data_IF_081016606588
#
_entry.id   IF_081016606588
#
_cell.length_a   1.000
_cell.length_b   1.000
_cell.length_c   1.000
_cell.angle_alpha   90.00
_cell.angle_beta   90.00
_cell.angle_gamma   90.00
#
_symmetry.space_group_name_H-M   'P 1'
#
loop_
_entity.id
_entity.type
_entity.pdbx_description
1 polymer ?
#
# COMPACT_ATOMS: atom_id res chain seq x y z
N UNK A 1 21.23 -4.43 22.30
CA UNK A 1 20.60 -4.72 20.45
C UNK A 1 20.07 -3.61 20.27
N UNK A 2 20.89 -2.69 19.36
CA UNK A 2 20.70 -1.59 18.91
C UNK A 2 19.25 -1.68 17.70
N UNK A 3 18.07 -1.46 18.31
CA UNK A 3 17.08 -1.20 17.09
C UNK A 3 17.62 -0.03 16.37
N UNK A 4 17.82 -0.01 15.05
CA UNK A 4 18.27 0.70 14.00
C UNK A 4 16.41 1.28 13.53
N UNK A 5 16.70 2.26 12.39
CA UNK A 5 15.93 3.16 12.16
C UNK A 5 15.14 1.78 11.08
N UNK A 6 15.95 1.68 10.25
CA UNK A 6 15.30 0.33 9.36
C UNK A 6 14.47 -0.84 10.08
N UNK A 7 14.97 -0.86 10.84
CA UNK A 7 13.82 -2.54 11.98
C UNK A 7 12.57 -1.99 12.21
N UNK A 8 13.05 -0.49 12.32
CA UNK A 8 11.31 -0.08 13.10
C UNK A 8 10.17 -0.06 11.91
N UNK A 9 10.65 0.43 10.86
CA UNK A 9 10.22 0.58 9.23
C UNK A 9 9.81 -0.67 8.67
N UNK A 10 10.79 -1.82 9.30
CA UNK A 10 10.74 -2.77 8.54
C UNK A 10 9.13 -3.25 8.53
N UNK A 11 8.20 -3.35 9.23
CA UNK A 11 6.44 -3.76 8.75
C UNK A 11 6.31 -2.57 7.80
N UNK A 12 6.18 -1.59 7.93
CA UNK A 12 5.79 -0.88 7.04
C UNK A 12 6.19 -0.76 5.13
N UNK A 13 7.84 -1.11 5.51
CA UNK A 13 8.17 -1.55 4.21
C UNK A 13 8.01 -2.64 3.54
N UNK A 14 7.66 -3.79 4.56
CA UNK A 14 7.26 -5.59 4.27
C UNK A 14 5.84 -5.48 3.33
N UNK A 15 4.56 -4.52 4.13
CA UNK A 15 3.61 -4.51 3.88
C UNK A 15 3.59 -3.63 2.24
N UNK A 16 4.14 -2.23 2.67
CA UNK A 16 4.17 -1.93 0.77
C UNK A 16 4.50 -2.65 0.28
N UNK A 17 5.80 -3.97 0.22
CA UNK A 17 6.15 -4.62 -0.87
C UNK A 17 4.95 -5.31 -1.21
N UNK A 18 4.30 -5.88 -0.41
CA UNK A 18 3.36 -6.70 -0.52
C UNK A 18 2.02 -6.17 -1.54
N UNK A 19 1.90 -4.62 -1.12
CA UNK A 19 0.80 -4.11 -1.97
C UNK A 19 1.31 -3.10 -2.75
N UNK A 20 2.81 -3.59 -3.38
CA UNK A 20 3.31 -3.59 -4.88
C UNK A 20 4.07 -2.17 -4.81
N UNK A 21 4.20 -1.21 -3.21
CA UNK A 21 4.78 -0.20 -3.55
C UNK A 21 6.07 0.02 -2.85
N UNK A 22 6.70 -1.60 -3.01
CA UNK A 22 7.95 -1.65 -2.52
C UNK A 22 8.95 -2.76 -2.97
N UNK A 23 10.38 -3.02 -3.09
CA UNK A 23 10.83 -3.99 -3.73
C UNK A 23 11.21 -5.30 -2.64
N UNK A 24 10.41 -6.26 -3.16
CA UNK A 24 11.28 -7.38 -2.43
C UNK A 24 12.76 -7.62 -1.82
N UNK A 25 12.73 -7.73 -0.47
CA UNK A 25 14.20 -7.78 0.20
C UNK A 25 14.03 -9.44 0.86
N UNK A 26 14.19 -10.38 -0.37
CA UNK A 26 13.67 -11.63 0.78
C UNK A 26 15.30 -12.68 -0.29
N UNK A 27 16.31 -12.96 0.52
CA UNK A 27 16.63 -12.40 2.17
C UNK A 27 16.79 -10.55 2.37
N UNK A 28 16.75 -10.47 3.37
CA UNK A 28 17.08 -8.56 3.61
C UNK A 28 18.19 -8.21 3.29
N UNK A 29 18.32 -7.12 2.45
CA UNK A 29 19.62 -6.60 2.12
C UNK A 29 19.91 -7.09 1.11
N UNK A 30 19.30 -8.01 -0.34
CA UNK A 30 19.64 -8.35 -1.71
C UNK A 30 18.06 -7.51 -2.19
N UNK A 31 17.92 -6.49 -2.54
CA UNK A 31 16.94 -5.98 -3.26
C UNK A 31 17.12 -6.83 -4.61
N UNK A 32 15.87 -7.52 -5.09
CA UNK A 32 15.72 -7.86 -6.17
C UNK A 32 14.88 -7.36 -7.15
N UNK A 33 15.03 -6.11 -8.21
CA UNK A 33 14.19 -5.13 -8.54
C UNK A 33 13.93 -5.85 -9.94
N UNK A 34 14.42 -6.44 -10.65
CA UNK A 34 13.69 -6.99 -11.62
C UNK A 34 12.37 -8.18 -11.48
N UNK A 35 12.49 -8.72 -9.96
CA UNK A 35 11.79 -10.10 -10.09
C UNK A 35 10.02 -9.38 -9.37
N UNK A 36 10.30 -8.06 -8.44
CA UNK A 36 9.39 -6.94 -7.99
C UNK A 36 8.81 -6.35 -9.08
N UNK A 37 9.87 -5.99 -9.41
CA UNK A 37 9.09 -5.22 -11.27
C UNK A 37 8.21 -5.95 -12.04
N UNK A 38 8.74 -6.96 -12.19
CA UNK A 38 7.99 -8.53 -13.06
C UNK A 38 6.38 -8.50 -12.28
N UNK A 39 6.93 -8.97 -11.27
CA UNK A 39 5.32 -9.00 -9.95
C UNK A 39 4.61 -8.19 -10.19
N UNK A 40 5.00 -7.16 -9.84
CA UNK A 40 3.86 -5.69 -9.96
C UNK A 40 3.53 -5.70 -11.69
N UNK A 41 3.92 -6.08 -12.34
CA UNK A 41 3.60 -5.87 -13.79
C UNK A 41 2.75 -7.19 -14.14
N UNK A 42 3.24 -8.29 -13.84
CA UNK A 42 1.96 -9.50 -14.32
C UNK A 42 0.81 -9.28 -13.52
N UNK A 43 0.75 -8.75 -12.30
CA UNK A 43 -0.41 -8.52 -11.46
C UNK A 43 -0.90 -7.75 -11.69
N UNK A 44 -0.70 -6.67 -11.95
CA UNK A 44 -1.28 -5.23 -12.96
C UNK A 44 -1.74 -5.87 -13.96
N UNK A 45 -1.34 -6.26 -15.06
CA UNK A 45 -1.70 -6.59 -16.31
C UNK A 45 -2.83 -7.55 -16.25
N UNK A 46 -3.03 -8.78 -15.60
CA UNK A 46 -3.54 -9.52 -15.14
C UNK A 46 -4.80 -9.08 -14.77
N UNK A 47 -5.13 -8.21 -13.37
CA UNK A 47 -6.21 -7.58 -13.09
C UNK A 47 -6.94 -6.58 -14.38
N UNK A 48 -5.77 -5.94 -14.84
CA UNK A 48 -6.16 -5.19 -15.72
C UNK A 48 -7.10 -5.66 -17.02
N UNK A 49 -6.40 -6.78 -17.49
CA UNK A 49 -7.19 -7.97 -18.53
C UNK A 49 -8.35 -8.88 -18.19
N UNK A 50 -8.50 -9.17 -16.76
CA UNK A 50 -8.85 -10.25 -16.49
C UNK A 50 -10.17 -9.31 -15.63
N UNK A 51 -10.29 -8.43 -15.13
CA UNK A 51 -11.50 -7.77 -14.15
C UNK A 51 -11.43 -6.02 -14.62
N UNK A 52 -10.85 -5.42 -15.42
CA UNK A 52 -11.21 -4.01 -15.44
C UNK A 52 -11.15 -3.96 -16.87
N UNK A 53 -11.19 -4.55 -18.03
CA UNK A 53 -11.26 -4.23 -19.45
C UNK A 53 -12.61 -4.84 -19.65
N UNK A 54 -13.15 -5.89 -19.39
CA UNK A 54 -14.44 -6.19 -19.31
C UNK A 54 -15.38 -5.04 -18.55
N UNK A 55 -15.04 -4.59 -17.47
CA UNK A 55 -16.03 -2.80 -16.83
C UNK A 55 -15.87 -2.24 -17.95
N UNK A 56 -14.72 -1.63 -18.50
CA UNK A 56 -14.51 -0.19 -19.17
C UNK A 56 -15.25 -0.69 -20.85
N UNK A 57 -15.31 -1.86 -21.03
CA UNK A 57 -16.33 -1.79 -22.44
C UNK A 57 -17.68 -1.81 -22.55
N UNK A 58 -18.12 -2.82 -21.05
CA UNK A 58 -19.62 -2.16 -20.46
C UNK A 58 -19.91 -0.86 -20.41
N UNK A 59 -19.20 -0.27 -19.51
CA UNK A 59 -19.12 1.44 -19.36
C UNK A 59 -19.12 2.58 -20.50
N UNK A 60 -18.35 1.87 -21.21
CA UNK A 60 -18.16 2.42 -22.70
C UNK A 60 -19.54 2.16 -24.02
N UNK A 61 -19.72 1.05 -23.92
CA UNK A 61 -21.34 0.68 -24.62
C UNK A 61 -22.21 1.60 -24.04
N UNK A 62 -22.66 1.58 -22.47
CA UNK A 62 -23.63 2.51 -21.59
C UNK A 62 -23.43 4.16 -21.92
N UNK A 63 -22.36 4.33 -22.48
CA UNK A 63 -21.70 5.82 -22.49
C UNK A 63 -21.28 6.54 -21.41
N UNK A 64 -21.68 5.82 -19.85
CA UNK A 64 -21.13 6.25 -18.53
C UNK A 64 -19.71 6.14 -18.36
N UNK A 65 -19.03 7.30 -18.21
CA UNK A 65 -18.00 6.95 -17.81
C UNK A 65 -17.85 7.61 -16.52
N UNK A 66 -17.64 7.14 -15.85
CA UNK A 66 -17.44 7.71 -13.78
C UNK A 66 -15.64 7.95 -13.69
N UNK A 67 -16.14 8.56 -12.86
CA UNK A 67 -14.04 8.90 -12.25
C UNK A 67 -13.98 7.52 -11.87
N UNK A 68 -14.91 6.91 -10.99
CA UNK A 68 -14.16 5.57 -10.43
C UNK A 68 -13.06 4.78 -11.46
N UNK A 69 -13.20 5.21 -13.11
CA UNK A 69 -13.06 3.84 -14.10
C UNK A 69 -11.64 4.48 -14.27
N UNK A 70 -11.20 5.65 -13.72
CA UNK A 70 -9.62 6.22 -14.02
C UNK A 70 -8.89 5.89 -12.68
N UNK A 71 -9.40 5.26 -11.39
CA UNK A 71 -9.29 4.94 -10.47
C UNK A 71 -7.56 3.54 -10.63
N UNK A 72 -7.97 2.68 -11.28
CA UNK A 72 -7.19 1.54 -11.36
C UNK A 72 -5.99 2.19 -12.12
N UNK A 73 -5.93 3.20 -13.04
CA UNK A 73 -4.83 3.76 -14.01
C UNK A 73 -4.05 4.51 -13.28
N UNK A 74 -4.69 5.80 -12.20
CA UNK A 74 -4.04 6.23 -11.36
C UNK A 74 -3.54 5.44 -10.16
N UNK A 75 -3.97 4.36 -9.96
CA UNK A 75 -3.26 3.78 -8.90
C UNK A 75 -1.70 3.07 -9.78
N UNK A 76 -2.39 2.34 -11.01
CA UNK A 76 -0.51 1.92 -11.45
C UNK A 76 0.48 3.27 -12.22
N UNK A 77 -0.21 4.18 -12.03
CA UNK A 77 0.85 5.08 -12.24
C UNK A 77 1.20 5.35 -10.82
N UNK A 78 0.90 5.22 -10.18
CA UNK A 78 1.30 6.00 -8.61
C UNK A 78 2.33 3.96 -8.03
N UNK A 79 1.98 3.26 -8.80
CA UNK A 79 2.55 1.92 -7.91
C UNK A 79 3.90 2.32 -8.51
N UNK A 80 4.28 2.43 -10.15
CA UNK A 80 5.28 2.59 -10.79
C UNK A 80 6.56 4.03 -10.49
N UNK A 81 5.42 5.25 -9.90
CA UNK A 81 6.19 6.16 -9.20
C UNK A 81 6.90 5.90 -7.64
N UNK A 82 5.75 5.25 -7.54
CA UNK A 82 6.49 4.46 -5.93
C UNK A 82 7.86 3.44 -5.95
N UNK A 83 8.21 2.73 -7.56
CA UNK A 83 8.95 1.94 -7.54
C UNK A 83 10.36 2.39 -7.98
N UNK A 84 10.12 3.55 -9.15
CA UNK A 84 11.27 4.56 -9.69
C UNK A 84 11.62 4.93 -8.74
N UNK A 85 11.37 5.97 -7.35
CA UNK A 85 11.53 6.68 -6.58
C UNK A 85 11.88 5.68 -5.04
N UNK A 86 11.40 4.46 -5.02
CA UNK A 86 11.87 3.44 -3.74
C UNK A 86 13.55 3.48 -3.86
N UNK A 87 14.42 3.92 -4.82
CA UNK A 87 15.96 3.91 -4.31
C UNK A 87 16.02 4.98 -3.94
N UNK A 88 15.52 6.54 -4.18
CA UNK A 88 15.66 7.79 -3.38
C UNK A 88 15.22 7.46 -2.03
N UNK A 89 13.71 6.68 -1.58
CA UNK A 89 13.36 6.65 -0.14
C UNK A 89 14.66 5.76 0.50
N UNK A 90 15.44 4.31 -0.39
CA UNK A 90 16.09 3.81 0.81
C UNK A 90 17.41 4.89 0.79
N UNK A 91 17.72 6.02 0.66
CA UNK A 91 18.59 6.73 0.49
C UNK A 91 18.58 7.53 1.81
N UNK A 92 17.56 8.55 1.45
CA UNK A 92 16.55 9.12 2.36
C UNK A 92 16.48 8.84 3.98
N UNK A 93 16.08 7.09 3.54
CA UNK A 93 15.93 6.37 5.22
C UNK A 93 17.40 6.32 5.90
N UNK A 94 18.41 5.63 5.12
CA UNK A 94 19.91 5.98 5.14
C UNK A 94 20.35 7.18 6.17
N UNK A 95 19.76 8.03 5.05
CA UNK A 95 20.57 9.80 5.87
C UNK A 95 20.21 9.72 7.61
N UNK A 96 18.63 9.65 7.51
CA UNK A 96 17.88 9.73 8.26
C UNK A 96 18.46 9.08 9.60
N UNK A 97 18.84 7.85 9.44
CA UNK A 97 19.24 6.99 10.64
C UNK A 97 20.88 7.35 10.88
N UNK A 98 21.89 7.86 10.07
CA UNK A 98 23.13 9.26 10.67
C UNK A 98 22.46 10.30 11.18
N UNK A 99 21.31 11.34 11.43
CA UNK A 99 20.85 12.27 11.69
C UNK A 99 20.80 11.93 12.82
N UNK A 100 19.49 10.64 12.75
CA UNK A 100 19.11 10.01 14.44
C UNK A 100 20.73 9.72 15.16
N UNK A 101 21.67 9.31 14.76
CA UNK A 101 22.50 8.59 15.64
C UNK A 101 23.55 9.59 15.97
N UNK A 102 23.25 11.22 15.34
CA UNK A 102 23.87 12.36 15.89
C UNK A 102 23.50 12.91 16.75
N UNK A 103 21.75 12.81 16.80
CA UNK A 103 21.04 13.43 17.89
C UNK A 103 20.64 12.99 19.01
N UNK A 104 21.51 11.14 19.02
CA UNK A 104 21.60 10.19 20.44
C UNK A 104 22.88 10.83 20.73
N UNK A 105 23.97 11.47 20.39
CA UNK A 105 25.23 11.53 20.48
C UNK A 105 25.43 13.19 21.15
N UNK A 106 24.26 13.67 21.27
CA UNK A 106 23.45 15.10 21.30
C UNK A 106 22.90 15.31 22.82
N UNK A 107 22.75 13.81 23.05
CA UNK A 107 21.73 13.77 24.41
C UNK A 107 20.61 13.02 24.24
N UNK A 108 19.93 13.14 22.75
CA UNK A 108 17.96 13.14 22.64
C UNK A 108 17.65 11.48 22.75
N UNK A 109 16.80 10.85 23.36
CA UNK A 109 16.53 9.40 23.61
C UNK A 109 16.20 9.09 22.24
N UNK A 110 16.42 7.64 21.91
CA UNK A 110 15.53 7.04 20.64
C UNK A 110 14.41 6.69 21.07
N UNK A 111 13.42 7.27 19.87
CA UNK A 111 12.34 6.74 20.78
C UNK A 111 11.25 5.39 19.27
N UNK A 112 12.56 5.03 18.55
CA UNK A 112 12.29 3.95 17.38
C UNK A 112 10.91 3.56 18.08
N UNK A 113 11.50 2.80 19.37
CA UNK A 113 9.89 1.59 19.97
C UNK A 113 8.57 2.18 19.69
N UNK A 114 8.50 3.72 20.14
CA UNK A 114 7.33 4.23 19.96
C UNK A 114 6.83 4.16 18.55
N UNK A 115 7.99 4.53 17.82
CA UNK A 115 7.80 4.60 15.95
C UNK A 115 7.20 3.11 16.01
N UNK A 116 7.82 2.28 15.81
CA UNK A 116 7.68 1.06 15.51
C UNK A 116 6.04 0.56 15.73
N UNK A 117 5.60 1.01 17.42
CA UNK A 117 4.51 1.15 17.84
C UNK A 117 3.14 1.57 16.99
N UNK A 118 3.92 2.91 16.29
CA UNK A 118 2.89 3.73 15.79
C UNK A 118 2.46 3.32 14.44
N UNK A 119 3.43 3.04 13.65
CA UNK A 119 3.40 1.95 12.77
C UNK A 119 2.77 0.74 12.38
N UNK A 120 2.78 -0.27 13.86
CA UNK A 120 1.97 -1.04 13.92
C UNK A 120 0.46 -1.22 13.66
N UNK A 121 0.46 0.02 14.82
CA UNK A 121 -1.05 0.06 14.83
C UNK A 121 -2.10 0.71 13.81
N UNK A 122 -0.89 1.70 12.75
CA UNK A 122 -1.44 1.90 11.44
C UNK A 122 -1.88 1.18 10.27
N UNK A 123 -1.04 -0.07 10.63
CA UNK A 123 -1.24 -1.38 9.58
C UNK A 123 -2.35 -1.95 10.24
N UNK A 124 -2.70 -2.33 11.38
CA UNK A 124 -3.68 -2.43 11.80
C UNK A 124 -4.94 -1.59 11.43
N UNK A 125 -5.04 -0.37 12.01
CA UNK A 125 -6.10 0.04 11.25
C UNK A 125 -6.25 -0.20 10.05
N UNK A 126 -5.48 0.41 9.18
CA UNK A 126 -5.52 -0.23 7.58
C UNK A 126 -6.31 -1.63 7.63
N UNK A 127 -6.03 -2.50 7.56
CA UNK A 127 -6.54 -4.28 8.05
C UNK A 127 -8.01 -3.62 8.56
N UNK A 128 -7.86 -2.99 9.55
CA UNK A 128 -9.54 -3.53 9.82
C UNK A 128 -10.24 -2.49 8.86
N UNK A 129 -10.41 -1.34 8.21
CA UNK A 129 -10.74 -0.69 7.17
C UNK A 129 -11.08 -1.48 6.17
N UNK A 130 -10.16 -2.33 5.55
CA UNK A 130 -10.53 -3.35 4.26
C UNK A 130 -11.62 -4.50 4.92
N UNK A 131 -11.44 -4.77 5.90
CA UNK A 131 -12.31 -6.22 6.59
C UNK A 131 -13.77 -5.21 6.55
N UNK A 132 -13.88 -4.19 6.91
CA UNK A 132 -14.98 -3.21 7.36
C UNK A 132 -15.73 -3.02 6.21
N UNK A 133 -14.83 -2.67 5.33
CA UNK A 133 -15.48 -1.88 3.82
C UNK A 133 -16.09 -3.18 2.89
N UNK A 134 -15.29 -4.37 2.88
CA UNK A 134 -15.63 -5.42 2.16
C UNK A 134 -16.89 -6.16 3.42
N UNK A 135 -17.25 -5.51 4.35
CA UNK A 135 -18.30 -6.48 5.17
C UNK A 135 -19.94 -5.90 5.11
N UNK A 136 -19.29 -4.33 4.70
CA UNK A 136 -20.20 -3.38 4.44
C UNK A 136 -20.39 -3.69 2.92
N UNK A 137 -20.67 -3.76 1.84
CA UNK A 137 -20.48 -3.91 0.55
C UNK A 137 -21.04 -6.14 0.42
N UNK A 138 -20.25 -6.52 1.29
CA UNK A 138 -20.82 -8.17 1.83
C UNK A 138 -22.74 -8.03 1.73
N UNK A 139 -23.02 -7.04 2.92
CA UNK A 139 -24.40 -6.65 3.48
C UNK A 139 -24.87 -6.50 2.85
N UNK A 140 -24.73 -5.25 1.69
CA UNK A 140 -25.35 -4.56 0.91
C UNK A 140 -25.85 -5.51 -0.82
N UNK A 141 -24.96 -6.47 -1.10
CA UNK A 141 -24.99 -7.48 -1.83
C UNK A 141 -25.75 -8.75 -1.63
N UNK A 142 -26.06 -8.86 -0.07
CA UNK A 142 -26.96 -9.90 0.90
C UNK A 142 -28.32 -9.52 0.52
N UNK A 143 -28.49 -7.72 0.89
CA UNK A 143 -30.09 -7.53 1.34
C UNK A 143 -30.30 -7.00 -0.25
N UNK A 144 -29.88 -6.69 -1.21
CA UNK A 144 -30.36 -6.05 -2.27
C UNK A 144 -30.23 -7.35 -3.59
N UNK A 145 -29.79 -8.30 -3.40
CA UNK A 145 -29.35 -9.49 -4.82
C UNK A 145 -30.25 -10.33 -4.39
N UNK A 146 -30.82 -11.02 -4.67
CA UNK A 146 -31.53 -12.22 -4.32
C UNK A 146 -30.81 -13.47 -5.26
N UNK A 147 -30.24 -14.16 -4.26
CA UNK A 147 -28.96 -15.61 -4.89
C UNK A 147 -29.61 -16.28 -5.03
N UNK A 148 -29.55 -17.18 -6.69
CA UNK A 148 -29.96 -18.56 -6.52
C UNK A 148 -29.00 -19.91 -6.11
N UNK A 149 -27.54 -19.34 -6.21
CA UNK A 149 -26.56 -20.17 -5.68
C UNK A 149 -25.24 -19.53 -4.92
N UNK A 150 -24.93 -20.02 -4.16
CA UNK A 150 -23.66 -19.45 -2.95
C UNK A 150 -22.46 -19.70 -3.83
N UNK A 151 -21.77 -20.34 -5.25
CA UNK A 151 -20.77 -20.10 -5.98
C UNK A 151 -21.10 -18.20 -6.69
N UNK A 152 -22.20 -18.26 -7.03
CA UNK A 152 -22.42 -17.04 -7.33
C UNK A 152 -21.99 -15.81 -6.10
N UNK A 153 -22.77 -15.84 -4.94
CA UNK A 153 -22.30 -14.88 -3.59
C UNK A 153 -20.59 -14.79 -3.76
N UNK A 154 -20.28 -16.09 -3.77
CA UNK A 154 -18.58 -15.87 -3.30
C UNK A 154 -18.15 -15.14 -4.69
N UNK A 155 -18.40 -15.19 -5.80
CA UNK A 155 -17.98 -14.49 -7.41
C UNK A 155 -18.19 -13.01 -6.91
N UNK A 156 -19.22 -12.40 -6.83
CA UNK A 156 -19.63 -11.40 -6.61
C UNK A 156 -18.56 -10.25 -4.99
N UNK A 157 -18.44 -11.13 -3.89
CA UNK A 157 -17.35 -11.22 -3.25
C UNK A 157 -16.02 -10.53 -3.22
N UNK A 158 -15.95 -11.64 -4.61
CA UNK A 158 -14.13 -11.87 -5.12
C UNK A 158 -14.28 -10.35 -6.03
N UNK A 159 -15.20 -10.30 -6.97
CA UNK A 159 -15.69 -8.86 -7.43
C UNK A 159 -15.45 -7.82 -6.62
N UNK A 160 -16.15 -7.65 -5.48
CA UNK A 160 -16.18 -6.32 -5.10
C UNK A 160 -14.58 -6.04 -4.33
N UNK A 161 -13.96 -6.82 -4.03
CA UNK A 161 -12.87 -6.83 -3.56
C UNK A 161 -11.34 -6.47 -4.08
N UNK A 162 -11.79 -7.27 -5.62
CA UNK A 162 -11.31 -6.43 -6.55
C UNK A 162 -11.40 -5.30 -7.17
N UNK A 163 -12.61 -4.70 -7.21
CA UNK A 163 -13.16 -3.16 -7.36
C UNK A 163 -12.74 -2.11 -6.65
N UNK A 164 -12.80 -2.68 -5.53
CA UNK A 164 -11.95 -1.85 -3.76
C UNK A 164 -10.73 -1.70 -3.90
N UNK A 165 -10.26 -3.13 -4.69
CA UNK A 165 -8.24 -2.66 -4.76
C UNK A 165 -7.49 -1.97 -4.44
N UNK A 166 -7.97 -1.29 -5.85
CA UNK A 166 -7.16 -0.12 -6.30
C UNK A 166 -7.21 1.29 -5.11
N UNK A 167 -8.28 1.49 -4.75
CA UNK A 167 -8.33 2.16 -3.37
C UNK A 167 -7.65 2.31 -2.06
N UNK A 168 -7.31 0.98 -1.82
CA UNK A 168 -6.58 0.00 -0.71
C UNK A 168 -5.34 0.13 -0.69
N UNK A 169 -4.39 0.07 -2.16
CA UNK A 169 -3.59 0.24 -2.76
C UNK A 169 -3.29 1.83 -2.72
N UNK A 170 -3.46 2.31 -2.39
CA UNK A 170 -3.75 4.47 -3.06
C UNK A 170 -4.00 4.49 -1.18
N UNK A 171 -4.77 4.18 -0.55
CA UNK A 171 -5.00 4.51 0.82
C UNK A 171 -3.49 4.36 1.80
N UNK A 172 -2.83 2.89 1.36
CA UNK A 172 -1.84 2.61 1.85
C UNK A 172 -0.51 3.59 1.28
N UNK A 173 -0.60 3.33 0.06
CA UNK A 173 0.67 4.65 -0.54
C UNK A 173 0.30 6.07 0.16
N UNK A 174 -0.73 6.61 0.22
CA UNK A 174 -0.92 8.16 1.56
C UNK A 174 -0.05 7.80 2.92
N UNK A 175 -0.82 6.73 2.95
CA UNK A 175 -0.21 6.71 4.89
C UNK A 175 1.27 6.63 4.84
N UNK A 176 1.88 5.90 3.78
CA UNK A 176 3.47 5.71 4.02
C UNK A 176 3.84 6.90 3.44
N UNK A 177 3.29 7.99 2.68
CA UNK A 177 4.06 8.96 2.22
C UNK A 177 4.05 10.31 3.27
N UNK A 178 2.73 9.97 3.90
CA UNK A 178 2.36 10.98 5.27
C UNK A 178 3.00 10.23 6.70
N UNK A 179 3.35 9.17 7.16
CA UNK A 179 4.46 9.10 7.71
C UNK A 179 5.88 9.11 7.57
N UNK A 180 6.31 9.31 6.43
CA UNK A 180 7.62 9.32 5.86
C UNK A 180 7.73 10.83 5.81
N UNK A 181 7.34 11.38 5.27
CA UNK A 181 6.78 13.18 5.07
C UNK A 181 6.73 13.67 7.09
N UNK A 182 5.99 13.13 7.75
CA UNK A 182 5.43 13.34 9.36
C UNK A 182 7.01 13.22 9.85
N UNK A 183 7.84 12.44 10.04
CA UNK A 183 9.56 12.13 10.49
C UNK A 183 9.94 13.06 10.19
N UNK A 184 10.42 13.19 9.03
CA UNK A 184 11.31 14.35 8.51
C UNK A 184 10.68 15.32 8.76
N UNK A 185 9.00 15.98 8.74
CA UNK A 185 9.02 17.65 9.69
C UNK A 185 9.89 17.24 11.00
N UNK A 186 9.32 16.31 11.89
CA UNK A 186 10.12 16.42 13.28
C UNK A 186 11.19 16.90 13.41
N UNK A 187 12.25 15.78 12.46
CA UNK A 187 13.47 16.48 12.62
C UNK A 187 13.71 17.23 11.92
N UNK A 188 13.38 17.77 10.93
CA UNK A 188 13.54 19.40 10.84
C UNK A 188 13.30 20.43 11.74
N UNK A 189 12.52 20.41 12.70
CA UNK A 189 11.85 21.34 13.48
C UNK A 189 12.61 20.88 15.18
N UNK A 190 13.14 19.72 15.64
CA UNK A 190 14.19 19.60 16.51
C UNK A 190 15.53 20.01 16.02
N UNK A 191 16.08 20.39 15.03
CA UNK A 191 17.45 20.87 15.06
C UNK A 191 17.57 22.71 14.77
#
# INVERSE_FOLDING_TARGET
>A
MTETLERALAPLITIGSFCDLGMFEHPVGQPRPYLSCLYVLAKWSFFTYFCYYPIFINDLWDKKTYIVDFVPLITITLVLISFCRFKELKMCLRELDIVDDTLEALGMPKEYQRLRNWIIRMIIGWILYIFADLAYHSLYIIIFIPFSDILFFFYLMDYSFITHYPVYVITINVLISGTILGLVHVYTFTL
#
